data_IF_080862535299
#
_entry.id   IF_080862535299
#
_cell.length_a   1.000
_cell.length_b   1.000
_cell.length_c   1.000
_cell.angle_alpha   90.00
_cell.angle_beta   90.00
_cell.angle_gamma   90.00
#
_symmetry.space_group_name_H-M   'P 1'
#
loop_
_entity.id
_entity.type
_entity.pdbx_description
1 polymer ?
#
# COMPACT_ATOMS: atom_id res chain seq x y z
N UNK A 1 -23.95 30.12 27.05
CA UNK A 1 -22.80 29.58 26.12
C UNK A 1 -21.44 29.36 26.77
N UNK A 2 -20.95 27.97 26.53
CA UNK A 2 -19.74 27.38 26.67
C UNK A 2 -19.52 26.89 28.45
N UNK A 3 -20.48 26.22 29.01
CA UNK A 3 -20.14 25.32 30.20
C UNK A 3 -19.17 24.08 29.91
N UNK A 4 -18.58 23.95 28.59
CA UNK A 4 -18.10 22.47 28.81
C UNK A 4 -16.57 22.36 28.81
N UNK A 5 -16.07 23.65 29.28
CA UNK A 5 -14.48 23.30 29.18
C UNK A 5 -14.18 23.51 30.50
N UNK A 6 -15.11 23.54 31.88
CA UNK A 6 -14.51 23.35 33.08
C UNK A 6 -14.62 22.11 33.64
N UNK A 7 -15.31 21.61 32.78
CA UNK A 7 -15.42 19.42 33.49
C UNK A 7 -14.04 18.56 33.09
N UNK A 8 -13.68 19.32 31.80
CA UNK A 8 -12.18 19.01 31.55
C UNK A 8 -11.16 18.92 32.44
N UNK A 9 -10.93 19.95 33.28
CA UNK A 9 -9.91 20.46 34.63
C UNK A 9 -10.11 19.71 35.86
N UNK A 10 -11.01 18.89 35.82
CA UNK A 10 -11.50 18.52 37.32
C UNK A 10 -10.97 17.34 37.86
N UNK A 11 -10.95 16.24 37.35
CA UNK A 11 -10.84 14.86 37.82
C UNK A 11 -9.53 14.28 36.98
N UNK A 12 -8.66 14.43 36.06
CA UNK A 12 -7.82 13.61 35.30
C UNK A 12 -7.40 14.56 34.43
N UNK A 13 -6.18 15.51 34.42
CA UNK A 13 -6.12 16.36 33.89
C UNK A 13 -5.34 15.96 32.47
N UNK A 14 -5.54 17.03 31.90
CA UNK A 14 -5.51 16.95 30.23
C UNK A 14 -3.80 16.61 30.06
N UNK A 15 -2.87 16.29 31.30
CA UNK A 15 -1.42 16.05 31.43
C UNK A 15 -1.52 14.40 30.82
N UNK A 16 -2.71 14.34 32.02
CA UNK A 16 -2.70 12.61 32.17
C UNK A 16 -2.92 11.85 30.27
N UNK A 17 -4.02 12.55 29.84
CA UNK A 17 -4.07 11.97 28.00
C UNK A 17 -2.87 12.09 27.41
N UNK A 18 -2.14 12.81 27.42
CA UNK A 18 -0.75 13.69 26.98
C UNK A 18 -0.17 12.80 26.83
N UNK A 19 0.58 12.33 28.45
CA UNK A 19 1.43 11.53 28.67
C UNK A 19 0.89 9.85 28.37
N UNK A 20 -0.40 9.70 28.05
CA UNK A 20 -0.89 8.17 27.09
C UNK A 20 -0.74 8.04 25.62
N UNK A 21 -1.45 9.79 25.29
CA UNK A 21 -1.17 9.49 23.67
C UNK A 21 0.45 10.09 23.16
N UNK A 22 1.31 10.37 24.24
CA UNK A 22 2.24 10.20 23.59
C UNK A 22 3.07 9.00 22.90
N UNK A 23 3.27 8.36 23.74
CA UNK A 23 3.25 6.76 23.51
C UNK A 23 2.52 5.99 22.37
N UNK A 24 1.15 6.53 22.14
CA UNK A 24 0.18 5.74 21.69
C UNK A 24 0.55 6.10 20.17
N UNK A 25 0.74 7.44 20.41
CA UNK A 25 0.94 8.13 18.58
C UNK A 25 2.02 8.27 18.21
N UNK A 26 3.35 7.75 18.89
CA UNK A 26 4.23 7.64 18.32
C UNK A 26 4.56 5.85 17.85
N UNK A 27 4.16 4.94 18.28
CA UNK A 27 3.96 3.96 17.83
C UNK A 27 2.92 3.91 16.64
N UNK A 28 1.91 4.11 16.72
CA UNK A 28 0.51 4.41 15.58
C UNK A 28 1.69 5.06 14.39
N UNK A 29 2.07 6.28 14.67
CA UNK A 29 2.81 6.77 13.60
C UNK A 29 3.96 6.36 13.14
N UNK A 30 4.62 5.01 13.37
CA UNK A 30 5.85 4.14 13.15
C UNK A 30 4.82 3.30 12.34
N UNK A 31 3.54 2.49 12.89
CA UNK A 31 3.60 1.47 12.36
C UNK A 31 2.49 2.10 11.12
N UNK A 32 1.89 3.21 10.55
CA UNK A 32 1.09 3.87 9.64
C UNK A 32 2.69 4.20 8.54
N UNK A 33 3.98 4.81 8.98
CA UNK A 33 4.80 5.02 8.02
C UNK A 33 5.61 3.57 7.63
N UNK A 34 5.02 2.75 8.58
CA UNK A 34 5.46 1.35 7.88
C UNK A 34 4.70 0.60 6.71
N UNK A 35 3.64 0.80 7.37
CA UNK A 35 2.40 0.64 6.48
C UNK A 35 2.48 1.26 4.92
N UNK A 36 2.82 2.99 4.98
CA UNK A 36 2.87 3.35 3.57
C UNK A 36 3.64 2.91 3.24
N UNK A 37 4.99 2.91 3.57
CA UNK A 37 6.41 2.22 2.49
C UNK A 37 5.77 0.84 1.96
N UNK A 38 5.34 0.38 2.78
CA UNK A 38 4.99 -1.51 1.80
C UNK A 38 4.17 -1.30 1.44
N UNK A 39 2.79 -0.20 1.40
CA UNK A 39 1.82 -0.50 -0.07
C UNK A 39 2.92 0.29 -0.98
N UNK A 40 3.91 1.26 -1.17
CA UNK A 40 4.47 1.85 -2.08
C UNK A 40 5.18 0.94 -3.01
N UNK A 41 5.86 -0.17 -2.69
CA UNK A 41 6.22 -1.13 -2.75
C UNK A 41 5.22 -1.99 -3.52
N UNK A 42 4.09 -2.23 -3.59
CA UNK A 42 2.68 -2.91 -3.95
C UNK A 42 2.88 -2.56 -5.55
N UNK A 43 2.35 -1.40 -5.18
CA UNK A 43 1.97 -0.59 -6.58
C UNK A 43 2.67 -0.20 -7.70
N UNK A 44 4.20 -0.60 -7.45
CA UNK A 44 5.20 -0.87 -8.49
C UNK A 44 4.94 -2.08 -9.36
N UNK A 45 3.85 -3.35 -8.76
CA UNK A 45 4.27 -4.89 -9.13
C UNK A 45 2.81 -4.74 -10.26
N UNK A 46 2.00 -3.82 -10.11
CA UNK A 46 0.48 -3.84 -10.66
C UNK A 46 0.69 -3.64 -12.28
N UNK A 47 1.86 -2.69 -12.87
CA UNK A 47 2.05 -2.68 -14.09
C UNK A 47 2.36 -3.31 -14.90
N UNK A 48 3.00 -4.80 -14.64
CA UNK A 48 3.92 -5.13 -15.63
C UNK A 48 3.26 -6.88 -15.59
N UNK A 49 2.45 -6.90 -15.21
CA UNK A 49 1.19 -8.40 -15.45
C UNK A 49 0.38 -8.48 -16.43
N UNK A 50 0.54 -7.47 -16.99
CA UNK A 50 -0.90 -7.03 -18.11
C UNK A 50 -0.28 -7.15 -19.45
N UNK A 51 1.23 -7.45 -19.93
CA UNK A 51 1.37 -7.43 -21.09
C UNK A 51 2.87 -8.75 -21.21
N UNK A 52 1.75 -9.89 -20.94
CA UNK A 52 2.81 -11.01 -21.77
C UNK A 52 2.78 -10.64 -23.01
N UNK A 53 4.33 -11.01 -23.68
CA UNK A 53 4.40 -10.59 -25.25
C UNK A 53 4.07 -11.79 -25.85
N UNK A 54 3.12 -11.55 -26.99
CA UNK A 54 2.79 -12.51 -27.94
C UNK A 54 3.56 -13.87 -27.93
N UNK A 55 3.55 -14.77 -28.05
CA UNK A 55 4.35 -15.92 -27.65
C UNK A 55 4.81 -16.32 -29.50
N UNK A 56 5.95 -16.58 -29.92
CA UNK A 56 6.58 -17.12 -31.16
C UNK A 56 5.26 -17.89 -32.11
N UNK A 57 4.89 -17.20 -32.76
CA UNK A 57 3.49 -17.42 -33.87
C UNK A 57 4.38 -18.63 -34.56
N UNK A 58 4.16 -19.44 -33.82
CA UNK A 58 5.46 -21.08 -34.38
C UNK A 58 4.83 -21.41 -35.74
N UNK A 59 3.76 -20.49 -36.61
CA UNK A 59 3.39 -21.14 -38.17
C UNK A 59 3.88 -21.28 -39.49
N UNK A 60 5.73 -21.09 -38.88
CA UNK A 60 6.36 -20.99 -40.30
C UNK A 60 6.94 -22.93 -40.48
N UNK A 61 6.64 -23.22 -39.62
CA UNK A 61 7.12 -25.32 -39.81
C UNK A 61 6.19 -25.81 -40.17
N UNK A 62 5.58 -25.51 -41.72
CA UNK A 62 5.20 -26.84 -41.97
C UNK A 62 5.45 -26.58 -43.97
N UNK A 63 6.43 -26.50 -45.04
CA UNK A 63 5.78 -26.75 -45.82
C UNK A 63 5.85 -28.08 -46.22
N UNK A 64 5.15 -28.71 -46.38
CA UNK A 64 5.13 -30.02 -46.94
C UNK A 64 5.71 -30.01 -48.44
N UNK A 65 6.43 -30.38 -49.13
CA UNK A 65 7.18 -30.55 -50.02
C UNK A 65 6.60 -30.06 -51.25
N UNK A 66 6.87 -29.54 -52.19
CA UNK A 66 6.40 -28.93 -53.79
C UNK A 66 7.27 -29.31 -54.82
N UNK A 67 6.97 -30.49 -55.48
CA UNK A 67 8.21 -31.01 -56.20
C UNK A 67 8.88 -30.09 -57.37
N UNK A 68 9.78 -30.47 -58.23
CA UNK A 68 10.35 -29.74 -59.02
C UNK A 68 9.78 -29.95 -60.45
N UNK A 69 9.43 -29.01 -61.21
CA UNK A 69 9.12 -28.80 -62.16
C UNK A 69 9.69 -27.49 -62.85
#
# INVERSE_FOLDING_TARGET
>A
MSGGALVLAHQGGWDEVLLVLTPVTLFAGLLYLANRRANTAVRGRSTEVGSAPPGPDDDDEAAPGAPPG
#
